data_IF_065673643587
#
_entry.id   IF_065673643587
#
_cell.length_a   1.000
_cell.length_b   1.000
_cell.length_c   1.000
_cell.angle_alpha   90.00
_cell.angle_beta   90.00
_cell.angle_gamma   90.00
#
_symmetry.space_group_name_H-M   'P 1'
#
loop_
_entity.id
_entity.type
_entity.pdbx_description
1 polymer ?
#
# COMPACT_ATOMS: atom_id res chain seq x y z
N UNK A 1 -15.08 12.40 -10.48
CA UNK A 1 -15.57 11.78 -9.11
C UNK A 1 -14.40 11.40 -8.38
N UNK A 2 -14.53 11.26 -6.79
CA UNK A 2 -13.66 10.69 -6.42
C UNK A 2 -14.31 9.65 -5.64
N UNK A 3 -13.56 8.68 -4.58
CA UNK A 3 -13.38 7.97 -4.14
C UNK A 3 -12.21 7.66 -2.71
N UNK A 4 -13.88 7.71 -1.91
CA UNK A 4 -13.08 8.04 -0.48
C UNK A 4 -12.61 6.50 0.33
N UNK A 5 -11.62 6.08 1.02
CA UNK A 5 -11.29 5.23 2.01
C UNK A 5 -11.04 5.85 3.23
N UNK A 6 -11.87 5.38 4.61
CA UNK A 6 -11.62 5.71 6.02
C UNK A 6 -11.62 4.77 7.04
N UNK A 7 -10.61 5.12 8.21
CA UNK A 7 -10.84 4.35 9.33
C UNK A 7 -10.59 5.47 9.73
N UNK A 8 -10.45 5.04 11.57
CA UNK A 8 -10.60 5.87 12.61
C UNK A 8 -9.73 7.47 12.90
N UNK A 9 -8.36 6.68 11.76
CA UNK A 9 -7.47 7.61 11.82
C UNK A 9 -6.94 8.77 10.37
N UNK A 10 -7.48 8.11 9.51
CA UNK A 10 -7.23 8.24 8.06
C UNK A 10 -8.17 8.15 7.16
N UNK A 11 -8.31 9.49 5.95
CA UNK A 11 -8.68 9.37 4.50
C UNK A 11 -8.03 9.61 3.90
N UNK A 12 -8.12 8.31 2.90
CA UNK A 12 -7.59 7.99 1.47
C UNK A 12 -8.29 8.35 0.61
N UNK A 13 -8.43 9.24 -0.62
CA UNK A 13 -8.84 9.27 -1.66
C UNK A 13 -8.26 8.95 -2.91
N UNK A 14 -8.91 8.72 -3.28
CA UNK A 14 -8.54 8.49 -5.41
C UNK A 14 -9.46 9.13 -6.31
N UNK A 15 -9.25 10.13 -7.27
CA UNK A 15 -9.53 10.83 -8.39
C UNK A 15 -10.28 9.69 -9.10
N UNK A 16 -10.91 9.66 -10.27
CA UNK A 16 -11.70 9.18 -11.35
C UNK A 16 -10.68 8.86 -12.29
N UNK A 17 -9.43 9.93 -11.98
CA UNK A 17 -8.09 10.10 -13.17
C UNK A 17 -7.09 8.60 -12.82
N UNK A 18 -7.25 8.16 -11.83
CA UNK A 18 -6.72 7.64 -11.18
C UNK A 18 -5.48 8.12 -10.08
N UNK A 19 -5.67 9.33 -10.16
CA UNK A 19 -4.37 9.85 -9.09
C UNK A 19 -4.49 10.07 -7.83
N UNK A 20 -3.88 10.21 -6.87
CA UNK A 20 -4.11 10.37 -5.24
C UNK A 20 -4.50 11.72 -5.13
N UNK A 21 -6.10 11.81 -4.66
CA UNK A 21 -6.19 13.69 -4.25
C UNK A 21 -5.78 13.44 -2.56
N UNK A 22 -6.34 12.51 -1.36
CA UNK A 22 -5.94 12.83 -0.32
C UNK A 22 -5.43 11.84 0.37
N UNK A 23 -4.81 12.15 1.73
CA UNK A 23 -4.15 11.08 2.63
C UNK A 23 -4.19 12.42 3.90
N UNK A 24 -5.93 12.28 4.15
CA UNK A 24 -5.93 13.26 5.93
C UNK A 24 -5.75 12.35 6.86
N UNK A 25 -4.96 12.68 7.62
CA UNK A 25 -5.26 12.67 9.33
C UNK A 25 -5.98 13.09 9.60
N UNK A 26 -7.53 12.56 10.04
CA UNK A 26 -8.47 13.00 10.36
C UNK A 26 -9.07 14.03 12.09
N UNK A 27 -7.79 13.79 12.29
CA UNK A 27 -7.82 14.34 13.80
C UNK A 27 -7.30 15.91 13.65
N UNK A 28 -6.44 15.99 12.78
CA UNK A 28 -5.46 17.35 12.20
C UNK A 28 -6.25 18.14 11.29
N UNK A 29 -6.80 17.15 10.58
CA UNK A 29 -7.78 18.26 8.97
C UNK A 29 -6.35 18.16 8.37
N UNK A 30 -5.03 17.62 8.67
CA UNK A 30 -3.85 18.08 7.45
C UNK A 30 -4.20 16.55 6.52
N UNK A 31 -3.78 16.94 4.99
CA UNK A 31 -3.80 16.48 4.22
C UNK A 31 -2.27 16.17 3.73
N UNK A 32 -1.51 15.17 3.98
CA UNK A 32 -0.16 14.60 4.13
C UNK A 32 0.12 13.74 2.62
N UNK A 33 -0.83 13.91 1.98
CA UNK A 33 -0.86 13.37 0.26
C UNK A 33 0.30 14.32 -0.58
N UNK A 34 0.95 14.48 -1.69
CA UNK A 34 2.32 15.18 -2.01
C UNK A 34 1.09 15.58 -3.64
N UNK A 35 0.69 16.77 -4.08
CA UNK A 35 0.25 16.87 -5.13
C UNK A 35 1.03 17.98 -6.70
N UNK A 36 2.41 17.89 -5.73
CA UNK A 36 3.28 18.23 -7.02
C UNK A 36 4.82 17.53 -6.80
N UNK A 37 4.84 17.00 -7.74
CA UNK A 37 3.94 16.09 -8.91
C UNK A 37 2.95 15.52 -8.05
N UNK A 38 1.62 15.27 -8.96
CA UNK A 38 0.26 14.61 -8.53
C UNK A 38 0.89 13.17 -8.94
N UNK A 39 0.55 12.42 -8.24
CA UNK A 39 1.34 10.78 -7.94
C UNK A 39 -0.03 9.85 -8.59
N UNK A 40 -0.08 9.06 -9.34
CA UNK A 40 -1.55 7.98 -9.96
C UNK A 40 -1.01 7.01 -8.69
N UNK A 41 -2.22 6.86 -8.46
CA UNK A 41 -2.36 5.10 -7.30
C UNK A 41 -1.20 4.15 -7.61
N UNK A 42 -1.53 3.67 -8.84
CA UNK A 42 -1.21 2.81 -9.54
C UNK A 42 -0.29 2.66 -10.63
N UNK A 43 0.36 2.07 -10.89
CA UNK A 43 1.59 2.21 -11.79
C UNK A 43 1.73 0.44 -12.36
N UNK A 44 1.97 0.49 -13.63
CA UNK A 44 2.57 -0.97 -14.26
C UNK A 44 3.61 -0.95 -15.34
N UNK A 45 4.98 -1.74 -14.97
CA UNK A 45 6.00 -1.84 -15.68
C UNK A 45 5.99 -2.60 -16.91
N UNK A 46 5.98 -2.02 -18.18
CA UNK A 46 6.41 -2.75 -19.46
C UNK A 46 7.15 -2.88 -19.84
N UNK A 47 8.32 -3.65 -19.95
CA UNK A 47 9.78 -3.73 -20.63
C UNK A 47 10.56 -3.08 -19.30
N UNK A 48 11.19 -1.66 -19.45
CA UNK A 48 12.11 -0.63 -18.53
C UNK A 48 11.38 0.53 -18.37
N UNK A 49 9.83 0.69 -18.88
CA UNK A 49 9.07 1.74 -18.97
C UNK A 49 8.00 1.58 -18.08
N UNK A 50 7.68 2.81 -17.23
CA UNK A 50 6.07 2.55 -16.00
C UNK A 50 5.25 3.21 -17.05
N UNK A 51 4.01 2.80 -16.79
CA UNK A 51 2.90 3.21 -17.31
C UNK A 51 1.91 3.67 -15.96
N UNK A 52 1.48 4.53 -16.02
CA UNK A 52 0.69 5.51 -14.90
C UNK A 52 -1.24 5.31 -14.73
N UNK A 53 -1.46 5.14 -14.00
CA UNK A 53 -3.27 4.66 -14.41
C UNK A 53 -3.21 5.75 -14.64
N UNK A 54 -4.47 5.51 -15.53
CA UNK A 54 -5.31 6.83 -16.47
C UNK A 54 -6.84 7.06 -16.29
N UNK A 55 -7.25 5.64 -15.77
CA UNK A 55 -8.66 5.95 -14.80
C UNK A 55 -8.77 5.11 -13.57
N UNK A 56 -9.81 5.23 -12.70
CA UNK A 56 -10.42 3.85 -11.84
C UNK A 56 -12.01 4.28 -11.54
N UNK A 57 -12.39 3.34 -11.48
CA UNK A 57 -13.61 3.50 -10.85
C UNK A 57 -13.96 2.19 -10.23
N UNK A 58 -15.30 2.68 -8.97
CA UNK A 58 -15.14 2.03 -7.42
C UNK A 58 -16.86 1.69 -7.46
N UNK A 59 -16.36 0.03 -7.45
CA UNK A 59 -17.75 -1.18 -7.48
C UNK A 59 -17.78 -2.27 -6.79
N UNK A 60 -19.01 -2.26 -5.96
CA UNK A 60 -19.24 -3.41 -4.64
C UNK A 60 -17.60 -3.56 -4.11
N UNK A 61 -17.33 -2.89 -3.28
CA UNK A 61 -15.65 -2.99 -2.99
C UNK A 61 -14.49 -3.11 -3.47
N UNK A 62 -14.33 -2.76 -4.91
CA UNK A 62 -13.68 -3.35 -5.43
C UNK A 62 -13.15 -1.96 -6.53
N UNK A 63 -11.73 -1.21 -6.91
CA UNK A 63 -11.47 -0.38 -7.65
C UNK A 63 -10.99 -0.99 -9.01
N UNK A 64 -11.61 -0.72 -9.59
CA UNK A 64 -11.27 -0.86 -11.43
C UNK A 64 -10.06 0.02 -11.53
N UNK A 65 -9.02 -0.20 -12.02
CA UNK A 65 -7.89 0.45 -12.72
C UNK A 65 -7.87 0.51 -13.86
N UNK A 66 -7.58 1.15 -14.77
CA UNK A 66 -7.18 0.84 -16.28
C UNK A 66 -5.69 1.81 -16.55
N UNK A 67 -5.40 1.09 -17.46
CA UNK A 67 -4.17 1.93 -18.38
C UNK A 67 -4.27 1.99 -19.63
N UNK A 68 -4.41 2.72 -20.25
CA UNK A 68 -4.89 3.26 -21.45
C UNK A 68 -4.00 2.41 -22.81
N UNK A 69 -2.79 3.05 -22.55
CA UNK A 69 -1.14 2.86 -23.37
C UNK A 69 -0.21 2.12 -22.50
N UNK A 70 -0.01 0.92 -21.98
CA UNK A 70 -0.74 -0.10 -22.89
C UNK A 70 -1.99 -0.75 -22.35
N UNK A 71 -2.42 -0.93 -22.80
CA UNK A 71 -4.07 -1.42 -22.74
C UNK A 71 -4.28 -2.42 -21.09
N UNK A 72 -4.28 -2.88 -20.40
CA UNK A 72 -4.65 -3.19 -19.05
C UNK A 72 -5.13 -2.58 -18.17
N UNK A 73 -6.22 -3.47 -17.47
CA UNK A 73 -6.74 -3.88 -16.12
C UNK A 73 -6.70 -4.45 -15.23
N UNK A 74 -6.75 -3.50 -13.78
CA UNK A 74 -6.74 -4.53 -12.45
C UNK A 74 -7.85 -4.39 -11.61
N UNK A 75 -8.09 -5.09 -10.93
CA UNK A 75 -9.03 -4.80 -10.10
C UNK A 75 -8.20 -5.39 -8.46
N UNK A 76 -8.81 -4.64 -8.00
CA UNK A 76 -7.98 -4.02 -6.43
C UNK A 76 -9.28 -3.85 -5.56
N UNK A 77 -9.56 -5.08 -4.45
CA UNK A 77 -10.27 -5.21 -3.36
C UNK A 77 -9.16 -3.69 -2.03
N UNK A 78 -10.55 -3.12 -1.70
CA UNK A 78 -10.23 -2.18 -0.87
C UNK A 78 -11.21 -2.04 0.52
N UNK A 79 -10.18 -2.88 1.49
CA UNK A 79 -10.79 -3.32 2.83
C UNK A 79 -10.42 -2.19 3.97
N UNK A 80 -11.53 -1.37 4.59
CA UNK A 80 -11.59 -0.27 5.85
C UNK A 80 -11.22 -1.55 6.90
N UNK A 81 -10.39 -1.54 7.47
CA UNK A 81 -10.03 -2.04 8.91
C UNK A 81 -10.42 -1.00 9.74
N UNK A 82 -10.37 -0.98 11.11
CA UNK A 82 -10.49 0.52 12.66
C UNK A 82 -9.27 1.04 12.15
N UNK A 83 -8.30 0.87 12.07
CA UNK A 83 -7.16 1.40 11.95
C UNK A 83 -5.92 0.93 11.07
N UNK A 84 -6.42 0.53 9.99
CA UNK A 84 -5.87 0.38 8.55
C UNK A 84 -5.96 0.57 7.60
N UNK A 85 -6.12 0.34 6.02
CA UNK A 85 -6.35 -0.29 5.34
C UNK A 85 -5.61 -1.38 4.41
N UNK A 86 -7.09 -2.13 4.09
CA UNK A 86 -6.26 -3.26 3.36
C UNK A 86 -6.33 -3.49 1.47
N UNK A 87 -5.10 -3.63 0.93
CA UNK A 87 -5.48 -3.11 -0.74
C UNK A 87 -4.93 -4.71 -1.38
N UNK A 88 -6.12 -5.24 -1.45
CA UNK A 88 -5.60 -6.66 -2.19
C UNK A 88 -5.69 -6.58 -3.95
N UNK A 89 -5.04 -7.05 -4.59
CA UNK A 89 -4.80 -7.76 -6.23
C UNK A 89 -5.48 -8.68 -6.42
N UNK A 90 -6.98 -8.01 -6.96
CA UNK A 90 -7.66 -9.76 -7.41
C UNK A 90 -7.63 -10.03 -8.64
N UNK A 91 -7.17 -9.03 -9.59
CA UNK A 91 -6.51 -9.82 -11.12
C UNK A 91 -5.96 -8.74 -11.50
N UNK A 92 -5.05 -9.09 -12.74
CA UNK A 92 -4.97 -8.12 -14.14
C UNK A 92 -4.37 -8.52 -15.13
N UNK A 93 -5.61 -7.91 -15.95
CA UNK A 93 -5.66 -8.47 -17.10
C UNK A 93 -5.37 -7.33 -18.33
N UNK A 94 -4.88 -7.97 -19.54
CA UNK A 94 -4.35 -7.26 -20.78
C UNK A 94 -6.18 -6.91 -21.71
N UNK A 95 -6.37 -5.59 -21.84
CA UNK A 95 -7.88 -5.29 -22.46
C UNK A 95 -7.88 -6.00 -23.99
N UNK A 96 -6.77 -6.41 -24.17
CA UNK A 96 -6.82 -6.98 -25.63
C UNK A 96 -6.91 -8.68 -25.82
N UNK A 97 -7.93 -8.41 -26.90
CA UNK A 97 -8.29 -9.73 -26.81
C UNK A 97 -7.68 -10.69 -27.61
N UNK A 98 -6.90 -12.26 -26.86
CA UNK A 98 -6.18 -13.23 -28.30
C UNK A 98 -5.15 -13.31 -27.77
N UNK A 99 -4.61 -12.73 -26.78
CA UNK A 99 -3.29 -13.01 -26.01
C UNK A 99 -3.38 -13.40 -24.77
N UNK A 100 -2.50 -14.75 -24.07
CA UNK A 100 -2.30 -14.43 -22.81
C UNK A 100 -0.95 -13.08 -22.50
N UNK A 101 -1.27 -12.47 -21.06
CA UNK A 101 -0.49 -11.98 -21.06
C UNK A 101 1.08 -12.59 -20.52
N UNK A 102 1.86 -12.71 -21.56
CA UNK A 102 3.25 -13.14 -20.77
C UNK A 102 4.04 -12.81 -20.13
N UNK A 103 4.90 -13.20 -19.12
CA UNK A 103 6.15 -12.71 -18.38
C UNK A 103 6.62 -11.55 -19.12
N UNK A 104 6.86 -11.81 -20.30
CA UNK A 104 7.15 -10.48 -20.91
C UNK A 104 6.78 -9.32 -21.32
N UNK A 105 5.84 -9.43 -21.22
CA UNK A 105 4.65 -7.77 -21.15
C UNK A 105 4.53 -6.89 -20.23
N UNK A 106 4.44 -7.96 -18.75
CA UNK A 106 4.14 -6.76 -17.61
C UNK A 106 5.13 -7.38 -16.68
N UNK A 107 5.83 -6.87 -16.12
CA UNK A 107 7.58 -6.99 -15.32
C UNK A 107 6.91 -6.74 -13.77
N UNK A 108 6.12 -5.55 -13.47
CA UNK A 108 5.79 -5.21 -12.15
C UNK A 108 4.08 -4.63 -12.27
N UNK A 109 3.66 -4.54 -11.32
CA UNK A 109 2.34 -3.69 -10.40
C UNK A 109 2.79 -3.63 -9.60
N UNK A 110 2.72 -1.56 -9.74
CA UNK A 110 2.63 -1.31 -8.20
C UNK A 110 1.17 -0.61 -8.05
N UNK A 111 0.98 -1.63 -7.17
CA UNK A 111 -1.06 -1.81 -6.89
C UNK A 111 -1.15 -0.58 -5.67
N UNK A 112 -0.28 -0.26 -5.16
CA UNK A 112 -0.30 0.79 -4.28
C UNK A 112 0.90 1.94 -4.46
N UNK A 113 0.73 3.44 -4.41
CA UNK A 113 1.77 4.61 -4.96
C UNK A 113 1.21 5.61 -4.63
N UNK A 114 1.64 5.61 -3.06
CA UNK A 114 0.85 6.79 -2.41
C UNK A 114 2.56 7.57 -1.74
N UNK A 115 2.48 9.10 -2.11
CA UNK A 115 3.65 9.83 -2.10
C UNK A 115 2.91 10.72 -1.04
N UNK A 116 4.13 11.20 0.44
CA UNK A 116 3.74 11.59 0.83
C UNK A 116 4.28 12.78 1.74
N UNK A 117 4.05 13.82 2.17
CA UNK A 117 4.67 15.27 2.96
C UNK A 117 5.08 14.96 3.97
N UNK A 118 5.22 13.91 4.67
CA UNK A 118 6.17 13.28 5.56
C UNK A 118 6.94 13.02 5.35
N UNK A 119 7.76 13.09 6.60
CA UNK A 119 9.75 12.61 6.32
C UNK A 119 10.12 11.29 6.84
N UNK A 120 9.28 11.14 7.37
CA UNK A 120 9.04 9.37 8.10
C UNK A 120 10.08 8.93 9.31
N UNK A 121 9.95 10.57 10.24
CA UNK A 121 10.41 10.39 11.44
C UNK A 121 9.79 10.25 12.62
N UNK A 122 10.26 10.41 13.69
CA UNK A 122 9.44 10.19 14.60
C UNK A 122 8.87 11.19 15.40
N UNK A 123 9.57 12.49 15.28
CA UNK A 123 9.45 13.35 15.56
C UNK A 123 7.93 14.53 14.50
N UNK A 124 7.61 13.62 13.86
CA UNK A 124 6.03 14.45 13.19
C UNK A 124 4.98 13.27 13.89
N UNK A 125 3.97 14.37 14.12
CA UNK A 125 2.46 14.55 14.09
C UNK A 125 1.89 13.00 13.88
N UNK A 126 1.87 12.40 13.09
CA UNK A 126 1.06 12.09 11.96
C UNK A 126 2.21 10.82 11.45
N UNK A 127 2.40 9.42 11.77
CA UNK A 127 2.89 8.42 10.69
C UNK A 127 2.12 7.83 9.59
N UNK A 128 2.81 7.37 8.09
CA UNK A 128 2.07 6.48 7.54
C UNK A 128 3.35 4.96 7.36
N UNK A 129 2.68 4.07 6.57
CA UNK A 129 3.47 2.70 6.48
C UNK A 129 2.62 1.95 5.52
N UNK A 130 3.65 1.29 4.80
CA UNK A 130 2.98 0.47 3.90
C UNK A 130 3.85 -0.78 4.14
N UNK A 131 2.39 -2.34 4.81
CA UNK A 131 3.18 -3.22 5.35
C UNK A 131 2.91 -4.26 4.29
N UNK A 132 3.62 -5.12 3.46
CA UNK A 132 3.56 -6.40 2.94
C UNK A 132 2.74 -7.50 4.14
N UNK A 133 1.60 -8.17 3.32
CA UNK A 133 0.80 -8.90 3.74
C UNK A 133 1.34 -10.29 3.54
N UNK A 134 2.06 -10.96 2.39
CA UNK A 134 2.43 -11.91 2.31
C UNK A 134 3.74 -11.94 1.52
N UNK A 135 3.97 -12.86 0.86
CA UNK A 135 5.34 -12.93 -0.14
C UNK A 135 5.45 -12.79 -1.44
N UNK A 136 3.92 -12.56 -2.05
CA UNK A 136 3.30 -12.09 -3.55
C UNK A 136 3.98 -10.52 -3.22
N UNK A 137 3.94 -9.46 -1.94
CA UNK A 137 3.81 -8.33 -1.97
C UNK A 137 5.24 -7.86 -1.88
N UNK A 138 5.77 -7.24 -2.49
CA UNK A 138 7.19 -6.52 -2.10
C UNK A 138 6.42 -4.95 -1.82
N UNK A 139 7.25 -4.73 -0.27
CA UNK A 139 7.63 -3.01 -0.12
C UNK A 139 8.93 -3.16 0.40
N UNK A 140 9.37 -2.13 -0.39
CA UNK A 140 11.10 -1.96 0.09
C UNK A 140 10.92 -1.25 0.84
N UNK A 141 10.87 -0.39 1.48
CA UNK A 141 10.90 0.24 2.65
C UNK A 141 11.12 -0.73 3.39
N UNK A 142 11.89 -0.84 4.51
CA UNK A 142 11.77 -1.63 6.12
C UNK A 142 10.17 -0.96 6.83
N UNK A 143 9.46 -2.03 7.46
CA UNK A 143 8.04 -1.71 8.04
C UNK A 143 8.61 -0.62 8.95
N UNK A 144 8.48 1.07 8.99
CA UNK A 144 8.56 2.00 9.63
C UNK A 144 7.45 3.41 9.62
N UNK A 145 7.54 4.20 10.08
CA UNK A 145 7.37 5.73 9.37
C UNK A 145 7.87 5.71 7.97
N UNK A 146 7.04 6.23 7.22
CA UNK A 146 7.30 6.55 5.86
C UNK A 146 6.36 7.75 5.30
N UNK A 147 7.55 8.19 4.08
CA UNK A 147 7.35 9.69 3.17
C UNK A 147 6.67 8.73 2.11
N UNK A 148 6.53 7.41 1.76
CA UNK A 148 6.76 6.95 0.47
C UNK A 148 5.71 5.82 0.81
N UNK A 149 4.60 4.91 0.04
CA UNK A 149 3.95 3.81 0.39
C UNK A 149 3.90 3.28 -0.74
N UNK A 150 4.89 2.21 -1.03
CA UNK A 150 4.94 1.52 -2.50
C UNK A 150 4.64 -0.41 -2.33
N UNK A 151 3.65 -0.42 -2.71
CA UNK A 151 3.53 -2.20 -2.80
C UNK A 151 3.60 -2.62 -3.94
N UNK A 152 4.50 -3.52 -4.69
CA UNK A 152 4.66 -4.00 -5.57
C UNK A 152 4.27 -5.83 -5.84
N UNK A 153 3.69 -5.87 -6.71
CA UNK A 153 3.68 -7.35 -6.84
C UNK A 153 4.18 -7.98 -8.86
N UNK A 154 4.97 -9.30 -8.60
CA UNK A 154 5.51 -9.27 -9.81
C UNK A 154 4.97 -10.56 -10.53
N UNK A 155 5.15 -11.03 -11.92
CA UNK A 155 4.50 -12.47 -12.38
C UNK A 155 4.57 -13.42 -11.60
N UNK A 156 6.56 -13.13 -11.32
CA UNK A 156 7.10 -14.83 -11.12
C UNK A 156 5.92 -15.07 -9.73
N UNK A 157 5.52 -14.63 -8.67
CA UNK A 157 5.19 -14.75 -7.57
C UNK A 157 3.34 -14.61 -8.00
N UNK A 158 2.75 -14.28 -9.10
CA UNK A 158 1.63 -14.07 -9.13
C UNK A 158 0.91 -12.49 -8.87
N UNK A 159 0.15 -12.40 -9.59
CA UNK A 159 -0.77 -10.89 -9.38
C UNK A 159 -1.54 -11.17 -8.30
N UNK A 160 -2.36 -11.79 -8.62
CA UNK A 160 -3.69 -12.10 -7.13
C UNK A 160 -3.01 -12.82 -6.32
N UNK A 161 -3.71 -12.20 -5.04
CA UNK A 161 -3.59 -11.87 -3.58
C UNK A 161 -2.49 -11.34 -3.15
N UNK A 162 -1.82 -11.13 -3.62
CA UNK A 162 -0.65 -9.61 -3.03
C UNK A 162 -1.61 -8.67 -2.63
N UNK A 163 -1.04 -8.92 -1.54
CA UNK A 163 -1.65 -7.79 -0.37
C UNK A 163 -0.66 -6.84 0.82
N UNK A 164 -1.76 -5.74 0.45
CA UNK A 164 -0.56 -4.65 1.91
C UNK A 164 -2.04 -4.05 2.52
N UNK A 165 -1.14 -3.88 4.16
CA UNK A 165 -1.63 -3.00 5.00
C UNK A 165 -1.26 -1.40 4.58
N UNK A 166 -1.88 -0.33 4.02
CA UNK A 166 -1.75 0.98 4.39
C UNK A 166 -2.25 1.41 5.43
N UNK A 167 -1.30 1.73 6.76
CA UNK A 167 -1.26 2.43 7.54
C UNK A 167 -1.45 3.50 7.35
N UNK A 168 -2.37 4.97 8.02
CA UNK A 168 -2.03 6.14 8.62
C UNK A 168 -2.77 6.48 10.19
N UNK A 169 -1.50 6.93 10.52
CA UNK A 169 -2.07 6.89 12.35
C UNK A 169 -1.28 8.19 13.13
N UNK A 170 -1.79 8.31 14.22
CA UNK A 170 -1.04 9.16 14.83
C UNK A 170 0.49 8.54 15.36
N UNK A 171 1.40 9.32 15.48
CA UNK A 171 2.85 8.48 15.54
C UNK A 171 3.13 7.67 16.85
N UNK A 172 2.85 7.73 17.93
CA UNK A 172 2.38 7.16 19.32
C UNK A 172 1.54 6.10 19.36
N UNK A 173 0.86 5.42 17.95
CA UNK A 173 0.16 4.54 17.45
C UNK A 173 0.20 3.53 16.83
N UNK A 174 1.59 4.85 15.72
CA UNK A 174 2.28 3.33 14.67
C UNK A 174 2.60 2.28 14.88
N UNK A 175 2.92 1.85 16.45
CA UNK A 175 3.38 0.57 16.63
C UNK A 175 2.84 -0.55 17.07
N UNK A 176 1.51 -0.20 17.43
CA UNK A 176 0.56 -0.53 18.45
C UNK A 176 0.17 -1.50 16.98
N UNK A 177 -0.76 -0.19 15.65
CA UNK A 177 -1.46 -0.77 14.70
C UNK A 177 -0.41 -1.61 13.59
N UNK A 178 0.53 -1.48 14.08
CA UNK A 178 1.89 -2.72 13.07
C UNK A 178 1.52 -3.91 13.45
N UNK A 179 1.41 -4.03 14.99
CA UNK A 179 1.22 -5.00 15.66
C UNK A 179 -0.29 -5.77 15.28
N UNK A 180 -1.27 -4.86 15.47
CA UNK A 180 -2.68 -5.59 15.35
C UNK A 180 -2.87 -5.97 13.79
N UNK A 181 -2.11 -5.04 12.74
CA UNK A 181 -2.10 -5.44 11.12
C UNK A 181 -0.98 -7.10 11.10
N UNK A 182 0.04 -7.29 12.16
CA UNK A 182 0.34 -8.13 11.99
C UNK A 182 -0.01 -9.85 13.16
N UNK A 183 -0.79 -9.45 14.01
CA UNK A 183 -1.46 -10.37 14.77
C UNK A 183 -2.75 -10.22 13.81
N UNK A 184 -4.01 -9.94 13.06
CA UNK A 184 -4.82 -9.85 12.27
C UNK A 184 -4.22 -10.69 10.78
N UNK A 185 -3.18 -10.84 10.58
CA UNK A 185 -2.28 -11.72 9.23
C UNK A 185 -2.15 -12.91 9.49
N UNK A 186 -2.80 -14.15 8.28
CA UNK A 186 -2.44 -15.46 8.47
C UNK A 186 -1.11 -15.88 8.25
N UNK A 187 -0.54 -15.16 7.28
CA UNK A 187 0.59 -15.40 6.31
C UNK A 187 1.69 -14.70 6.98
N UNK A 188 1.65 -14.08 7.66
CA UNK A 188 2.96 -12.91 8.60
C UNK A 188 3.40 -14.28 9.23
N UNK A 189 4.94 -14.62 9.37
CA UNK A 189 5.04 -14.86 10.67
C UNK A 189 5.23 -13.86 11.55
N UNK A 190 4.66 -14.49 12.76
CA UNK A 190 4.72 -13.92 14.28
C UNK A 190 5.84 -14.58 15.38
N UNK A 191 6.46 -13.38 15.79
CA UNK A 191 7.10 -13.29 16.81
C UNK A 191 7.12 -12.62 18.22
N UNK A 192 6.97 -13.20 19.13
CA UNK A 192 6.92 -12.13 20.27
C UNK A 192 7.97 -11.37 20.73
N UNK A 193 9.18 -11.68 20.41
CA UNK A 193 10.44 -11.19 20.68
C UNK A 193 11.15 -10.47 19.51
N UNK A 194 10.04 -10.41 18.04
CA UNK A 194 10.88 -9.94 17.01
C UNK A 194 9.29 -9.06 16.36
N UNK A 195 9.82 -8.22 14.86
CA UNK A 195 8.98 -7.67 14.14
C UNK A 195 8.70 -6.31 15.19
N UNK A 196 7.53 -6.02 15.38
CA UNK A 196 6.89 -4.76 15.79
C UNK A 196 6.61 -5.03 17.67
N UNK A 197 7.38 -6.24 18.01
CA UNK A 197 7.56 -6.77 19.73
C UNK A 197 8.44 -6.57 19.79
N UNK A 198 9.62 -6.50 19.20
CA UNK A 198 10.99 -6.41 19.60
C UNK A 198 11.37 -5.57 20.61
N UNK A 199 10.89 -4.23 20.67
CA UNK A 199 11.10 -3.24 22.00
C UNK A 199 10.24 -3.45 23.36
N UNK A 200 9.34 -4.29 23.46
CA UNK A 200 8.90 -4.77 24.71
C UNK A 200 9.70 -5.93 25.32
N UNK A 201 10.15 -6.80 24.75
CA UNK A 201 10.81 -8.08 25.01
C UNK A 201 11.95 -8.15 25.72
N UNK A 202 11.97 -8.35 26.80
CA UNK A 202 12.97 -8.17 27.83
C UNK A 202 14.71 -8.62 27.25
N UNK A 203 14.74 -9.88 26.89
CA UNK A 203 15.83 -10.29 26.28
C UNK A 203 16.56 -9.35 24.87
N UNK A 204 15.95 -9.08 24.44
CA UNK A 204 16.56 -7.72 23.53
C UNK A 204 17.04 -6.49 23.80
N UNK A 205 17.04 -6.61 25.73
CA UNK A 205 17.76 -5.08 26.42
C UNK A 205 18.20 -5.91 26.58
N UNK A 206 19.15 -7.08 26.71
CA UNK A 206 20.93 -7.45 27.18
C UNK A 206 21.74 -7.52 26.43
N UNK A 207 23.05 -7.37 26.91
CA UNK A 207 24.31 -7.37 26.07
C UNK A 207 24.94 -8.40 26.01
N UNK A 208 25.28 -8.82 24.54
CA UNK A 208 25.92 -9.52 23.95
C UNK A 208 27.17 -9.77 24.26
N UNK A 209 27.94 -8.65 25.27
CA UNK A 209 29.34 -8.73 25.70
C UNK A 209 29.39 -9.19 27.03
N UNK A 210 29.54 -10.54 27.43
CA UNK A 210 30.28 -11.51 28.22
C UNK A 210 31.49 -11.12 28.76
#
# INVERSE_FOLDING_TARGET
MKFEFENEYLLYAIGEDGKNLHFIDKKSGIDYCLHNPSIACAKIKISDKYYDASSVSYSDGNLMINFDEPQFSAIMAIQAKKHYLIFEVMSINRNSVGNPISDFDLKEFVFANINLSLKGKADEPFSACALALNLKTNVVEIPQAMSKLQAICYPRFGFAGAKVAIIGCPQDKLRSVMKEVVSDSTELPKSPIGGPWALDAEINKGSYMF
#
